data_IF_722769057720
#
_entry.id   IF_722769057720
#
_cell.length_a   1.000
_cell.length_b   1.000
_cell.length_c   1.000
_cell.angle_alpha   90.00
_cell.angle_beta   90.00
_cell.angle_gamma   90.00
#
_symmetry.space_group_name_H-M   'P 1'
#
loop_
_entity.id
_entity.type
_entity.pdbx_description
1 polymer ?
#
# COMPACT_ATOMS: atom_id res chain seq x y z
N UNK A 1 0.29 -24.29 28.15
CA UNK A 1 1.49 -23.46 26.59
C UNK A 1 0.77 -22.14 27.00
N UNK A 2 1.49 -21.31 26.53
CA UNK A 2 1.16 -19.91 26.03
C UNK A 2 0.69 -19.50 25.04
N UNK A 3 -0.87 -19.48 24.65
CA UNK A 3 -1.61 -19.90 23.07
C UNK A 3 -1.16 -18.34 22.25
N UNK A 4 -0.85 -17.35 23.23
CA UNK A 4 -1.17 -16.13 22.58
C UNK A 4 -0.31 -15.03 22.35
N UNK A 5 1.00 -15.46 22.01
CA UNK A 5 2.60 -15.08 21.06
C UNK A 5 2.79 -14.29 20.12
N UNK A 6 1.62 -14.56 19.06
CA UNK A 6 1.17 -14.06 17.83
C UNK A 6 0.47 -12.13 18.51
N UNK A 7 -0.29 -12.81 19.47
CA UNK A 7 -0.60 -10.89 20.64
C UNK A 7 0.70 -10.17 20.42
N UNK A 8 1.69 -10.57 21.00
CA UNK A 8 2.84 -9.75 21.34
C UNK A 8 3.95 -9.78 20.82
N UNK A 9 3.73 -10.35 19.44
CA UNK A 9 4.51 -9.88 18.48
C UNK A 9 3.93 -8.75 17.62
N UNK A 10 4.25 -6.98 18.48
CA UNK A 10 3.67 -5.92 18.03
C UNK A 10 4.96 -5.04 17.00
N UNK A 11 4.99 -4.37 16.15
CA UNK A 11 6.14 -4.14 15.72
C UNK A 11 6.36 -2.73 16.67
N UNK A 12 5.82 -1.82 17.24
CA UNK A 12 6.53 -0.97 18.22
C UNK A 12 7.05 -1.39 19.09
N UNK A 13 7.13 -2.39 19.41
CA UNK A 13 8.04 -3.10 20.25
C UNK A 13 9.73 -3.82 19.41
N UNK A 14 9.56 -3.79 18.34
CA UNK A 14 10.77 -4.28 17.79
C UNK A 14 11.15 -2.83 16.84
N UNK A 15 12.63 -3.38 17.53
CA UNK A 15 13.84 -2.36 16.51
C UNK A 15 13.36 -2.09 14.99
N UNK A 16 13.31 -0.80 15.01
CA UNK A 16 12.94 -0.46 13.10
C UNK A 16 13.93 -1.17 12.26
N UNK A 17 15.10 -0.89 12.55
CA UNK A 17 16.12 -2.10 11.80
C UNK A 17 15.80 -3.39 11.37
N UNK A 18 14.59 -4.32 12.09
CA UNK A 18 14.47 -5.71 11.52
C UNK A 18 13.08 -5.65 10.74
N UNK A 19 12.67 -4.78 10.42
CA UNK A 19 11.69 -4.68 9.07
C UNK A 19 11.90 -3.37 8.49
N UNK A 20 12.59 -2.09 8.31
CA UNK A 20 12.87 -1.21 7.58
C UNK A 20 14.13 -0.92 7.42
N UNK A 21 15.18 -2.18 6.51
CA UNK A 21 16.33 -2.35 6.70
C UNK A 21 16.71 -0.65 5.39
N UNK A 22 18.10 -0.12 6.07
CA UNK A 22 18.12 1.39 5.71
C UNK A 22 19.63 0.75 4.03
N UNK A 23 20.22 -0.52 4.29
CA UNK A 23 20.87 -0.75 2.90
C UNK A 23 20.27 -2.20 1.98
N UNK A 24 20.81 -2.10 0.80
CA UNK A 24 20.28 -3.60 0.03
C UNK A 24 20.34 -4.44 0.59
N UNK A 25 21.35 -4.79 1.03
CA UNK A 25 22.36 -5.82 2.03
C UNK A 25 21.47 -6.29 3.15
N UNK A 26 21.10 -5.35 3.98
CA UNK A 26 19.99 -5.97 4.92
C UNK A 26 18.73 -6.21 4.53
N UNK A 27 18.50 -5.86 3.58
CA UNK A 27 16.68 -5.72 2.91
C UNK A 27 16.85 -6.75 2.17
N UNK A 28 18.13 -7.71 1.77
CA UNK A 28 18.21 -8.80 1.53
C UNK A 28 18.59 -9.98 2.56
N UNK A 29 18.77 -9.80 3.52
CA UNK A 29 18.84 -10.69 4.51
C UNK A 29 17.81 -10.96 5.16
N UNK A 30 16.27 -9.73 5.09
CA UNK A 30 15.13 -10.17 5.84
C UNK A 30 14.36 -10.37 4.67
N UNK A 31 14.55 -9.91 3.67
CA UNK A 31 13.42 -10.61 2.60
C UNK A 31 14.26 -11.81 1.98
N UNK A 32 14.94 -12.78 2.31
CA UNK A 32 15.31 -13.55 1.87
C UNK A 32 14.74 -14.90 1.51
N UNK A 33 13.43 -15.20 2.26
CA UNK A 33 12.61 -15.71 2.05
C UNK A 33 11.19 -15.45 0.97
N UNK A 34 11.57 -14.22 0.66
CA UNK A 34 10.53 -13.44 0.10
C UNK A 34 10.77 -13.33 -1.69
N UNK A 35 9.61 -13.84 -2.54
CA UNK A 35 10.14 -14.10 -4.07
C UNK A 35 9.76 -12.87 -4.80
N UNK A 36 8.98 -12.20 -4.27
CA UNK A 36 8.54 -10.61 -4.70
C UNK A 36 9.11 -9.56 -3.62
N UNK A 37 9.18 -8.63 -3.64
CA UNK A 37 9.68 -7.08 -3.49
C UNK A 37 8.56 -7.22 -2.15
N UNK A 38 8.44 -6.79 -0.98
CA UNK A 38 8.27 -6.81 0.17
C UNK A 38 8.89 -5.99 1.20
N UNK A 39 8.07 -4.78 1.76
CA UNK A 39 7.92 -4.19 2.94
C UNK A 39 7.32 -4.15 3.72
N UNK A 40 8.04 -3.88 5.11
CA UNK A 40 7.15 -4.24 6.17
C UNK A 40 7.21 -3.08 6.84
N UNK A 41 5.71 -2.65 7.63
CA UNK A 41 4.92 -1.50 8.04
C UNK A 41 4.77 -1.58 9.63
N UNK A 42 4.92 -0.31 10.22
CA UNK A 42 4.92 -0.58 11.75
C UNK A 42 3.43 -0.18 11.99
N UNK A 43 2.72 -0.11 10.69
CA UNK A 43 1.32 0.37 11.13
C UNK A 43 0.37 0.02 9.67
N UNK A 44 -1.38 -0.17 10.01
CA UNK A 44 -1.88 -0.05 8.41
C UNK A 44 -1.56 1.27 8.19
N UNK A 45 -2.01 2.11 8.93
CA UNK A 45 -1.78 3.60 8.25
C UNK A 45 -0.88 4.25 7.23
N UNK A 46 0.90 3.90 8.19
CA UNK A 46 2.01 3.76 7.63
C UNK A 46 2.02 2.74 6.06
N UNK A 47 1.51 1.89 6.27
CA UNK A 47 1.53 0.80 4.92
C UNK A 47 0.48 1.30 3.58
N UNK A 48 -0.61 1.87 4.43
CA UNK A 48 -1.46 2.56 3.26
C UNK A 48 -1.10 3.65 2.55
N UNK A 49 -0.57 4.67 3.13
CA UNK A 49 0.01 6.07 3.25
C UNK A 49 0.97 5.78 1.85
N UNK A 50 2.08 4.56 1.95
CA UNK A 50 2.99 3.91 1.13
C UNK A 50 2.00 3.42 0.08
N UNK A 51 0.79 3.07 -0.56
CA UNK A 51 0.67 2.11 -1.26
C UNK A 51 -0.11 3.60 -1.87
N UNK A 52 -0.30 4.42 -1.39
CA UNK A 52 -1.67 5.57 -2.03
C UNK A 52 0.05 6.52 -2.61
N UNK A 53 1.10 6.35 -1.70
CA UNK A 53 2.37 7.18 -2.69
C UNK A 53 2.12 6.43 -4.10
N UNK A 54 2.51 5.13 -4.09
CA UNK A 54 2.69 4.77 -5.59
C UNK A 54 1.68 4.96 -6.29
N UNK A 55 0.46 4.92 -5.71
CA UNK A 55 -0.56 5.10 -6.78
C UNK A 55 -0.70 6.22 -7.63
N UNK A 56 -0.37 7.63 -6.48
CA UNK A 56 -0.11 8.66 -6.95
C UNK A 56 0.89 9.51 -8.20
N UNK A 57 1.87 8.44 -7.80
CA UNK A 57 3.09 8.95 -8.38
C UNK A 57 2.71 8.43 -10.13
N UNK A 58 2.13 7.26 -10.03
CA UNK A 58 1.73 6.51 -11.37
C UNK A 58 0.44 7.54 -11.80
N UNK A 59 0.06 7.78 -11.23
CA UNK A 59 -1.01 8.96 -11.83
C UNK A 59 -0.22 10.67 -12.51
N UNK A 60 0.40 10.89 -11.56
CA UNK A 60 1.22 12.06 -12.07
C UNK A 60 1.97 11.86 -13.04
N UNK A 61 2.82 10.47 -13.26
CA UNK A 61 3.61 10.24 -14.45
C UNK A 61 2.61 9.95 -15.62
N UNK A 62 1.39 9.74 -15.48
CA UNK A 62 0.50 9.11 -16.86
C UNK A 62 0.43 10.46 -17.19
N UNK A 63 -0.01 11.38 -15.89
CA UNK A 63 -0.59 13.00 -16.50
C UNK A 63 0.25 13.69 -17.47
N UNK A 64 1.27 13.45 -16.84
CA UNK A 64 2.71 14.09 -17.41
C UNK A 64 2.60 13.54 -18.95
N UNK A 65 2.89 12.26 -19.45
CA UNK A 65 2.69 11.68 -20.54
C UNK A 65 1.92 12.31 -21.36
N UNK A 66 0.68 12.37 -20.91
CA UNK A 66 -0.97 13.01 -21.96
C UNK A 66 -1.27 11.42 -21.67
N UNK A 67 -1.71 10.58 -21.17
CA UNK A 67 -1.81 9.38 -21.30
C UNK A 67 -2.42 8.68 -19.94
N UNK A 68 -3.98 8.01 -19.90
CA UNK A 68 -5.14 7.54 -19.30
C UNK A 68 -4.05 6.91 -18.34
N UNK A 69 -4.20 7.05 -16.60
CA UNK A 69 -3.73 5.67 -15.91
C UNK A 69 -4.82 5.07 -15.87
N UNK A 70 -4.63 3.44 -16.01
CA UNK A 70 -5.60 2.11 -15.89
C UNK A 70 -5.18 1.49 -14.74
N UNK A 71 -6.58 1.45 -13.45
CA UNK A 71 -6.57 0.44 -12.59
C UNK A 71 -7.46 -0.39 -12.05
N UNK A 72 -7.04 -1.73 -11.79
CA UNK A 72 -8.15 -1.90 -11.50
C UNK A 72 -8.70 -1.81 -9.80
N UNK A 73 -9.68 -1.87 -9.45
CA UNK A 73 -10.12 -2.45 -7.56
C UNK A 73 -10.27 -3.27 -7.30
N UNK A 74 -10.09 -3.79 -6.35
CA UNK A 74 -10.72 -4.57 -5.53
C UNK A 74 -11.47 -4.07 -4.69
N UNK A 75 -12.33 -5.30 -3.39
CA UNK A 75 -12.49 -5.04 -2.18
C UNK A 75 -12.08 -5.62 -1.43
N UNK A 76 -12.28 -5.24 -0.14
CA UNK A 76 -11.56 -6.08 1.04
C UNK A 76 -11.41 -4.68 2.26
N UNK A 77 -11.34 -4.89 3.33
CA UNK A 77 -11.22 -4.17 4.70
C UNK A 77 -9.98 -3.46 4.60
N UNK A 78 -9.19 -4.32 4.48
CA UNK A 78 -7.36 -4.00 4.06
C UNK A 78 -7.12 -2.53 2.62
N UNK A 79 -8.23 -2.46 2.31
CA UNK A 79 -8.25 -1.38 1.02
C UNK A 79 -8.75 0.01 1.79
N UNK A 80 -9.81 -0.12 2.50
CA UNK A 80 -10.57 1.00 3.09
C UNK A 80 -9.30 2.07 3.09
N UNK A 81 -8.46 1.96 4.43
CA UNK A 81 -6.98 2.81 4.32
C UNK A 81 -6.29 3.64 3.55
N UNK A 82 -6.39 2.51 1.96
CA UNK A 82 -5.65 3.43 1.43
C UNK A 82 -6.28 4.00 0.07
N UNK A 83 -7.93 3.85 0.05
CA UNK A 83 -9.25 4.68 -0.48
C UNK A 83 -9.04 6.05 0.31
N UNK A 84 -9.56 5.99 1.57
CA UNK A 84 -9.30 7.30 2.19
C UNK A 84 -8.51 8.23 1.96
N UNK A 85 -6.95 7.33 2.06
CA UNK A 85 -6.14 8.39 1.50
C UNK A 85 -5.57 8.87 0.01
N UNK A 86 -6.21 7.72 -1.05
CA UNK A 86 -6.65 8.55 -2.04
C UNK A 86 -7.73 9.77 -1.73
N UNK A 87 -8.95 9.39 -1.09
CA UNK A 87 -9.87 10.78 -1.21
C UNK A 87 -9.17 11.73 -0.48
N UNK A 88 -8.58 11.99 0.97
CA UNK A 88 -8.09 12.69 1.40
C UNK A 88 -7.14 13.65 0.58
N UNK A 89 -6.37 13.61 -0.21
CA UNK A 89 -5.18 13.57 -0.74
C UNK A 89 -6.20 14.28 -2.27
N UNK A 90 -7.21 14.08 -2.80
CA UNK A 90 -8.11 14.45 -3.56
C UNK A 90 -8.64 15.76 -2.91
N UNK A 91 -9.09 15.63 -2.01
CA UNK A 91 -9.74 16.57 -1.44
C UNK A 91 -9.08 17.70 -0.77
N UNK A 92 -7.45 17.52 -0.55
CA UNK A 92 -6.60 18.64 -0.20
C UNK A 92 -6.12 19.30 -1.55
N UNK A 93 -6.65 18.74 -3.11
CA UNK A 93 -6.06 19.09 -4.19
C UNK A 93 -4.75 18.96 -4.54
N UNK A 94 -3.79 18.07 -3.59
CA UNK A 94 -2.84 17.11 -4.25
C UNK A 94 -2.78 16.19 -5.10
N UNK A 95 -3.48 15.58 -5.75
CA UNK A 95 -4.34 14.89 -6.41
C UNK A 95 -5.69 14.89 -7.51
N UNK A 96 -5.54 14.29 -8.24
CA UNK A 96 -6.35 14.32 -9.34
C UNK A 96 -6.22 13.05 -10.33
N UNK A 97 -8.07 12.93 -9.63
CA UNK A 97 -8.25 11.59 -10.52
C UNK A 97 -8.86 12.11 -12.20
N UNK A 98 -8.90 13.05 -12.89
CA UNK A 98 -9.34 13.48 -14.26
C UNK A 98 -9.03 12.45 -15.27
N UNK A 99 -7.55 12.08 -15.66
CA UNK A 99 -6.93 10.67 -16.55
C UNK A 99 -6.43 9.59 -15.76
N UNK A 100 -7.95 9.11 -14.65
CA UNK A 100 -8.01 7.94 -14.31
C UNK A 100 -8.96 7.46 -15.12
N UNK A 101 -8.82 5.82 -15.49
CA UNK A 101 -9.82 4.90 -15.68
C UNK A 101 -9.67 3.89 -14.76
N UNK A 102 -11.13 3.26 -14.28
CA UNK A 102 -10.80 2.48 -13.34
C UNK A 102 -11.66 1.15 -14.02
N UNK A 103 -11.29 -0.03 -13.70
CA UNK A 103 -11.99 -1.01 -13.78
C UNK A 103 -12.36 -1.74 -12.34
N UNK A 104 -13.82 -2.24 -11.92
CA UNK A 104 -14.09 -3.01 -10.73
C UNK A 104 -13.44 -4.77 -10.96
N UNK A 105 -12.43 -5.47 -10.17
CA UNK A 105 -11.80 -6.53 -10.06
C UNK A 105 -12.52 -7.75 -10.12
N UNK A 106 -13.50 -7.39 -9.67
CA UNK A 106 -14.85 -8.41 -9.36
C UNK A 106 -16.02 -8.26 -8.48
N UNK A 107 -17.22 -9.03 -8.83
CA UNK A 107 -18.43 -8.34 -7.97
C UNK A 107 -19.31 -9.69 -7.97
N UNK A 108 -20.47 -10.11 -7.10
CA UNK A 108 -20.76 -11.15 -6.92
C UNK A 108 -22.14 -10.79 -7.78
N UNK A 109 -23.32 -11.79 -8.02
CA UNK A 109 -24.53 -11.70 -8.14
C UNK A 109 -25.15 -12.35 -7.85
N UNK A 110 -26.74 -11.86 -7.76
CA UNK A 110 -27.11 -10.67 -8.39
C UNK A 110 -26.46 -9.69 -7.33
N UNK A 111 -26.58 -8.73 -8.15
CA UNK A 111 -26.20 -7.15 -7.78
C UNK A 111 -27.57 -6.60 -7.20
#
# INVERSE_FOLDING_TARGET
MRLNLSSQIVLNKVPVEFYKPKTTVEYSEISRMEKIHTDIFASMAEGASHVADKIEAGIKAAQQEGKFYVMALGSGSSLYSVYDELVRRYNEKTLSFRNVVVFNAYEYYPL
#
